data_IF_849009168178
#
_entry.id   IF_849009168178
#
_cell.length_a   1.000
_cell.length_b   1.000
_cell.length_c   1.000
_cell.angle_alpha   90.00
_cell.angle_beta   90.00
_cell.angle_gamma   90.00
#
_symmetry.space_group_name_H-M   'P 1'
#
loop_
_entity.id
_entity.type
_entity.pdbx_description
1 polymer ?
#
# COMPACT_ATOMS: atom_id res chain seq x y z
N UNK A 1 36.07 10.11 -43.99
CA UNK A 1 35.19 8.66 -44.19
C UNK A 1 33.59 8.92 -44.17
N UNK A 2 32.59 9.00 -45.10
CA UNK A 2 31.40 9.43 -45.24
C UNK A 2 31.02 8.02 -44.61
N UNK A 3 29.40 8.11 -44.32
CA UNK A 3 28.64 6.59 -43.58
C UNK A 3 27.92 6.70 -44.98
N UNK A 4 27.85 4.79 -45.12
CA UNK A 4 26.66 4.33 -45.99
C UNK A 4 25.93 4.60 -45.99
N UNK A 5 24.60 3.85 -46.45
CA UNK A 5 23.48 4.25 -46.79
C UNK A 5 23.17 2.85 -46.07
N UNK A 6 23.56 1.38 -45.87
CA UNK A 6 23.40 0.12 -45.80
C UNK A 6 23.89 0.28 -43.98
N UNK A 7 24.78 0.86 -43.54
CA UNK A 7 25.15 0.89 -41.90
C UNK A 7 24.26 1.79 -41.64
N UNK A 8 23.52 2.96 -42.22
CA UNK A 8 22.84 3.29 -41.25
C UNK A 8 21.02 2.47 -40.86
N UNK A 9 20.98 1.73 -42.58
CA UNK A 9 19.79 1.32 -42.13
C UNK A 9 20.08 -0.60 -41.56
N UNK A 10 20.85 -0.69 -41.49
CA UNK A 10 21.46 -1.93 -40.49
C UNK A 10 21.15 -1.53 -38.89
N UNK A 11 21.73 -0.81 -38.54
CA UNK A 11 21.90 -0.29 -37.00
C UNK A 11 20.02 0.25 -36.92
N UNK A 12 19.19 1.28 -38.15
CA UNK A 12 17.93 1.67 -37.02
C UNK A 12 17.05 0.42 -36.95
N UNK A 13 17.46 -0.85 -38.04
CA UNK A 13 16.69 -2.07 -37.96
C UNK A 13 17.17 -2.82 -36.80
N UNK A 14 18.16 -3.22 -35.98
CA UNK A 14 18.88 -3.61 -34.59
C UNK A 14 18.32 -2.76 -33.59
N UNK A 15 18.16 -1.23 -33.81
CA UNK A 15 17.53 -0.45 -32.38
C UNK A 15 16.02 -0.92 -32.45
N UNK A 16 15.37 -0.97 -33.77
CA UNK A 16 13.66 -1.40 -33.95
C UNK A 16 13.66 -2.97 -33.11
N UNK A 17 14.11 -3.59 -33.48
CA UNK A 17 14.22 -4.68 -33.00
C UNK A 17 13.86 -4.99 -31.31
N UNK A 18 15.10 -4.11 -31.24
CA UNK A 18 15.36 -4.40 -29.72
C UNK A 18 14.71 -3.71 -29.00
N UNK A 19 13.93 -2.60 -29.34
CA UNK A 19 12.90 -2.18 -28.74
C UNK A 19 11.73 -2.11 -28.32
N UNK A 20 11.32 -2.95 -29.81
CA UNK A 20 10.28 -3.72 -29.63
C UNK A 20 10.06 -4.92 -28.29
N UNK A 21 11.23 -5.46 -28.54
CA UNK A 21 10.86 -6.65 -27.45
C UNK A 21 11.51 -6.08 -26.14
N UNK A 22 12.50 -5.27 -25.91
CA UNK A 22 12.41 -4.13 -24.35
C UNK A 22 11.32 -3.42 -23.98
N UNK A 23 10.44 -3.00 -24.59
CA UNK A 23 8.87 -2.47 -24.12
C UNK A 23 7.87 -3.55 -23.57
N UNK A 24 8.23 -4.36 -24.06
CA UNK A 24 6.82 -5.99 -23.41
C UNK A 24 7.79 -6.28 -22.43
N UNK A 25 9.20 -6.14 -22.37
CA UNK A 25 9.70 -6.83 -21.27
C UNK A 25 9.40 -6.30 -19.51
N UNK A 26 9.44 -4.93 -20.16
CA UNK A 26 9.61 -3.64 -18.95
C UNK A 26 8.21 -3.47 -18.78
N UNK A 27 7.29 -3.77 -19.43
CA UNK A 27 5.81 -3.43 -18.88
C UNK A 27 5.48 -4.89 -18.03
N UNK A 28 6.33 -6.36 -18.57
CA UNK A 28 5.98 -7.16 -17.47
C UNK A 28 6.62 -6.98 -16.26
N UNK A 29 7.60 -6.22 -16.29
CA UNK A 29 8.67 -6.02 -14.77
C UNK A 29 8.03 -5.31 -14.01
N UNK A 30 7.73 -3.79 -14.51
CA UNK A 30 7.18 -2.92 -13.56
C UNK A 30 6.10 -3.48 -13.09
N UNK A 31 4.86 -3.91 -13.80
CA UNK A 31 3.61 -4.62 -13.11
C UNK A 31 4.19 -5.81 -12.22
N UNK A 32 4.99 -6.29 -12.12
CA UNK A 32 5.49 -7.44 -10.92
C UNK A 32 6.10 -6.45 -9.71
N UNK A 33 6.78 -5.43 -9.96
CA UNK A 33 7.67 -4.55 -9.26
C UNK A 33 6.38 -4.02 -8.12
N UNK A 34 5.40 -3.44 -9.28
CA UNK A 34 4.45 -2.62 -8.52
C UNK A 34 3.86 -3.75 -7.85
N UNK A 35 3.52 -4.73 -7.69
CA UNK A 35 2.75 -5.75 -7.06
C UNK A 35 3.16 -6.34 -6.25
N UNK A 36 5.08 -6.38 -6.07
CA UNK A 36 5.77 -6.47 -4.98
C UNK A 36 5.42 -5.30 -3.59
N UNK A 37 5.86 -4.61 -4.39
CA UNK A 37 5.46 -3.12 -3.36
C UNK A 37 3.89 -3.12 -2.83
N UNK A 38 2.81 -3.65 -3.27
CA UNK A 38 1.66 -3.58 -2.84
C UNK A 38 2.02 -4.42 -1.49
N UNK A 39 2.39 -5.93 -1.48
CA UNK A 39 2.60 -7.06 -0.96
C UNK A 39 3.40 -6.41 0.27
N UNK A 40 3.98 -5.57 0.08
CA UNK A 40 5.11 -5.45 1.03
C UNK A 40 4.64 -4.34 2.16
N UNK A 41 4.07 -3.14 1.06
CA UNK A 41 2.55 -2.31 2.17
C UNK A 41 1.76 -2.89 3.01
N UNK A 42 1.40 -4.03 2.42
CA UNK A 42 0.19 -4.57 3.19
C UNK A 42 1.12 -5.63 4.00
N UNK A 43 2.00 -6.00 4.13
CA UNK A 43 2.66 -6.58 5.32
C UNK A 43 3.54 -5.65 6.42
N UNK A 44 3.83 -4.54 5.76
CA UNK A 44 4.48 -3.46 7.05
C UNK A 44 3.22 -2.79 7.22
N UNK A 45 1.79 -2.78 6.81
CA UNK A 45 0.68 -2.30 7.91
C UNK A 45 0.35 -3.65 8.91
N UNK A 46 0.31 -4.64 8.69
CA UNK A 46 -0.21 -5.66 9.89
C UNK A 46 0.97 -5.40 11.28
N UNK A 47 1.88 -5.52 10.45
CA UNK A 47 3.36 -5.12 11.73
C UNK A 47 3.13 -3.93 12.23
N UNK A 48 2.73 -3.10 11.99
CA UNK A 48 2.54 -1.58 12.95
C UNK A 48 0.91 -1.80 13.17
N UNK A 49 0.12 -2.20 12.57
CA UNK A 49 -0.82 -2.68 13.70
C UNK A 49 -0.48 -3.14 14.99
N UNK A 50 -0.11 -4.43 14.68
CA UNK A 50 0.70 -5.36 16.03
C UNK A 50 1.22 -4.61 16.68
N UNK A 51 2.47 -3.67 15.93
CA UNK A 51 3.21 -2.74 17.27
C UNK A 51 2.16 -2.00 18.29
N UNK A 52 1.71 -1.51 17.44
CA UNK A 52 0.64 -0.09 18.16
C UNK A 52 -0.13 -0.75 19.17
N UNK A 53 -0.62 -1.91 18.97
CA UNK A 53 -1.48 -2.50 19.95
C UNK A 53 -0.68 -2.76 21.07
N UNK A 54 0.83 -3.21 20.99
CA UNK A 54 1.35 -4.02 21.88
C UNK A 54 2.42 -2.85 22.84
N UNK A 55 2.44 -1.22 21.83
CA UNK A 55 2.90 -0.37 22.77
C UNK A 55 2.08 0.34 23.85
N UNK A 56 0.41 0.15 23.34
CA UNK A 56 -0.60 0.30 24.20
C UNK A 56 -0.73 -0.70 25.71
N UNK A 57 -0.38 -1.65 25.47
CA UNK A 57 0.11 -2.70 26.59
C UNK A 57 0.65 -2.16 27.77
N UNK A 58 1.83 -1.62 27.22
CA UNK A 58 2.92 -0.89 28.47
C UNK A 58 3.07 0.85 28.27
N UNK A 59 1.95 1.19 28.06
CA UNK A 59 2.35 2.81 27.66
C UNK A 59 0.39 3.63 28.20
N UNK A 60 0.74 4.62 28.84
CA UNK A 60 -0.48 5.38 28.93
C UNK A 60 -1.64 6.21 28.19
N UNK A 61 -0.36 5.93 26.68
CA UNK A 61 -0.91 6.51 25.75
C UNK A 61 -0.07 6.05 24.44
N UNK A 62 -0.22 6.30 23.41
CA UNK A 62 0.37 6.14 21.62
C UNK A 62 0.08 6.99 21.07
N UNK A 63 1.19 7.39 20.11
CA UNK A 63 1.13 8.71 19.18
C UNK A 63 1.06 7.74 17.59
N UNK A 64 -0.19 8.31 16.88
CA UNK A 64 -0.53 7.62 15.58
C UNK A 64 -0.17 8.83 15.09
N UNK A 65 0.71 8.95 14.10
CA UNK A 65 1.23 10.12 12.89
C UNK A 65 0.10 10.05 12.09
N UNK A 66 -0.69 10.81 11.81
CA UNK A 66 -1.32 11.36 10.87
C UNK A 66 -1.05 12.03 10.20
N UNK A 67 -0.08 11.49 8.61
CA UNK A 67 -0.12 13.31 7.87
C UNK A 67 -1.10 13.16 6.87
N UNK A 68 -0.97 14.91 6.57
CA UNK A 68 -2.06 14.92 5.40
C UNK A 68 -3.56 14.40 4.55
N UNK A 69 -4.60 14.94 5.31
CA UNK A 69 -5.18 15.23 4.39
C UNK A 69 -5.76 16.63 4.12
N UNK A 70 -5.90 16.40 2.19
CA UNK A 70 -5.80 17.58 1.52
C UNK A 70 -4.91 18.53 1.80
N UNK A 71 -3.53 18.54 1.83
CA UNK A 71 -2.88 19.28 1.81
C UNK A 71 -2.31 19.99 3.28
N UNK A 72 -3.46 19.25 4.65
CA UNK A 72 -3.54 20.10 5.37
C UNK A 72 -2.30 19.37 6.84
N UNK A 73 -1.51 19.42 7.24
CA UNK A 73 -0.47 18.70 8.48
C UNK A 73 -1.30 18.32 9.12
N UNK A 74 -1.12 16.61 8.95
CA UNK A 74 -1.98 15.72 9.99
C UNK A 74 -1.78 15.93 11.43
N UNK A 75 -2.82 16.54 12.63
CA UNK A 75 -2.38 16.49 13.64
C UNK A 75 -2.06 14.71 13.94
N UNK A 76 -0.88 14.72 14.93
CA UNK A 76 -0.51 14.32 15.44
C UNK A 76 -1.63 13.46 16.64
N UNK A 77 -2.40 11.91 16.50
CA UNK A 77 -3.02 11.76 17.21
C UNK A 77 -3.20 11.17 18.53
N UNK A 78 -2.69 11.51 19.67
CA UNK A 78 -3.01 10.40 20.54
C UNK A 78 -3.91 9.88 20.99
N UNK A 79 -3.83 8.76 21.58
CA UNK A 79 -5.34 7.88 21.71
C UNK A 79 -4.29 7.15 23.23
N UNK A 80 -5.38 7.57 24.23
CA UNK A 80 -4.95 7.02 25.31
C UNK A 80 -5.25 5.10 25.87
N UNK A 81 -4.53 4.94 25.99
CA UNK A 81 -4.52 3.17 26.83
C UNK A 81 -5.02 2.89 27.68
N UNK A 82 -5.85 2.10 28.33
CA UNK A 82 -6.19 0.74 26.63
C UNK A 82 -6.89 1.07 25.79
N UNK A 83 -6.95 0.80 24.62
CA UNK A 83 -8.04 0.80 23.83
C UNK A 83 -8.36 -0.98 23.08
N UNK A 84 -8.98 -0.59 22.86
CA UNK A 84 -9.35 -1.96 22.01
C UNK A 84 -8.58 -2.43 20.62
N UNK A 85 -8.42 -3.72 19.98
CA UNK A 85 -7.84 -3.51 18.94
C UNK A 85 -7.94 -3.16 17.66
N UNK A 86 -9.76 -3.11 17.75
CA UNK A 86 -9.90 -2.53 16.32
C UNK A 86 -9.64 -1.13 16.31
N UNK A 87 -10.39 -0.43 17.41
CA UNK A 87 -9.80 1.25 17.22
C UNK A 87 -8.14 0.86 17.11
N UNK A 88 -7.33 0.72 17.55
CA UNK A 88 -6.16 0.73 17.31
C UNK A 88 -5.84 0.54 15.81
N UNK A 89 -6.23 -0.33 15.49
CA UNK A 89 -6.31 -0.96 14.11
C UNK A 89 -6.37 0.35 12.53
N UNK A 90 -7.88 0.35 13.05
CA UNK A 90 -8.40 1.31 12.69
C UNK A 90 -8.02 2.94 12.10
N UNK A 91 -7.00 3.23 13.34
CA UNK A 91 -6.24 4.38 13.33
C UNK A 91 -4.93 4.32 12.98
N UNK A 92 -4.48 3.05 13.25
CA UNK A 92 -2.92 2.82 11.82
C UNK A 92 -3.13 2.78 10.70
N UNK A 93 -4.30 1.96 10.11
CA UNK A 93 -4.69 2.02 8.82
C UNK A 93 -4.55 3.00 7.99
N UNK A 94 -5.65 4.71 8.82
CA UNK A 94 -5.61 5.73 8.50
C UNK A 94 -4.39 6.41 8.23
N UNK A 95 -3.63 5.88 9.45
CA UNK A 95 -2.04 7.06 9.60
C UNK A 95 -1.72 6.40 8.33
N UNK A 96 -0.95 4.85 8.02
CA UNK A 96 -0.68 4.36 6.79
C UNK A 96 -1.52 5.06 5.33
N UNK A 97 -2.63 4.71 5.72
CA UNK A 97 -2.35 5.42 3.90
C UNK A 97 -2.28 7.05 3.62
N UNK A 98 -2.44 7.86 4.77
CA UNK A 98 -2.07 8.97 4.56
C UNK A 98 -0.79 9.37 4.36
N UNK A 99 0.20 8.34 4.78
CA UNK A 99 1.83 8.31 4.69
C UNK A 99 2.16 7.32 3.65
N UNK A 100 1.28 6.06 3.39
CA UNK A 100 2.29 5.72 2.25
C UNK A 100 2.11 5.53 1.15
N UNK A 101 2.53 5.62 -0.09
CA UNK A 101 2.31 5.85 -1.87
C UNK A 101 1.66 4.80 -2.21
N UNK A 102 0.33 4.47 -2.84
CA UNK A 102 0.29 3.15 -3.74
C UNK A 102 1.21 3.33 -5.20
N UNK A 103 1.66 2.44 -4.99
CA UNK A 103 2.27 1.50 -6.18
C UNK A 103 1.42 1.64 -7.60
N UNK A 104 0.30 2.09 -7.73
CA UNK A 104 -0.61 2.19 -8.92
C UNK A 104 -0.78 3.57 -9.11
N UNK A 105 -0.63 4.19 -8.19
CA UNK A 105 -1.03 5.66 -8.51
C UNK A 105 -0.22 6.58 -8.23
N UNK A 106 0.87 6.90 -8.32
CA UNK A 106 1.66 7.70 -7.73
C UNK A 106 1.83 9.04 -7.67
N UNK A 107 1.04 9.58 -8.70
CA UNK A 107 0.20 11.29 -8.48
C UNK A 107 -0.65 11.33 -7.68
N UNK A 108 -1.10 10.51 -6.89
CA UNK A 108 -1.90 11.01 -5.63
C UNK A 108 -0.92 10.75 -4.74
N UNK A 109 -0.42 11.90 -4.63
CA UNK A 109 0.38 12.37 -3.18
C UNK A 109 -0.27 12.12 -2.02
N UNK A 110 -0.28 11.37 -1.52
CA UNK A 110 -0.70 10.65 -0.11
C UNK A 110 -2.09 10.29 0.05
N UNK A 111 -2.19 9.42 -0.33
CA UNK A 111 -3.16 8.73 -0.68
C UNK A 111 -3.32 6.96 -1.14
N UNK A 112 -3.06 6.52 -0.39
CA UNK A 112 -3.76 4.64 -0.74
C UNK A 112 -5.11 4.99 -0.21
N UNK A 113 -6.29 4.93 -0.89
CA UNK A 113 -7.52 5.03 -0.57
C UNK A 113 -8.06 4.07 0.61
N UNK A 114 -8.33 4.31 1.76
CA UNK A 114 -8.85 3.69 2.92
C UNK A 114 -10.31 4.10 2.98
N UNK A 115 -10.93 2.92 2.97
CA UNK A 115 -11.96 2.65 3.17
C UNK A 115 -12.31 1.92 4.59
N UNK A 116 -13.43 2.21 5.22
CA UNK A 116 -14.00 2.03 6.35
C UNK A 116 -15.08 1.17 6.03
N UNK A 117 -15.22 -0.12 5.70
CA UNK A 117 -16.61 -0.57 4.80
C UNK A 117 -16.50 -1.89 4.67
N UNK A 118 -17.54 -2.59 4.74
CA UNK A 118 -17.35 -4.40 4.46
C UNK A 118 -17.45 -4.36 2.67
N UNK A 119 -16.37 -4.73 2.47
CA UNK A 119 -16.31 -4.68 0.93
C UNK A 119 -14.61 -4.96 0.53
N UNK A 120 -14.43 -5.20 -0.60
CA UNK A 120 -13.10 -5.66 -1.21
C UNK A 120 -12.47 -3.72 -1.64
N UNK A 121 -11.53 -3.24 -1.71
CA UNK A 121 -10.93 -2.41 -2.02
C UNK A 121 -11.28 -1.87 -3.63
N UNK A 122 -11.86 -0.78 -4.00
CA UNK A 122 -12.63 -1.05 -5.08
C UNK A 122 -11.16 -0.87 -6.33
N UNK A 123 -9.95 -0.16 -5.77
CA UNK A 123 -8.61 0.23 -6.85
C UNK A 123 -7.58 -0.38 -6.21
N UNK A 124 -6.63 -0.45 -6.90
CA UNK A 124 -5.33 -1.67 -6.80
C UNK A 124 -4.61 -0.52 -6.10
N UNK A 125 -4.11 -1.13 -4.85
CA UNK A 125 -3.32 -0.20 -3.82
C UNK A 125 -4.37 0.25 -2.80
N UNK A 126 -5.34 0.00 -3.21
CA UNK A 126 -6.81 0.28 -1.89
C UNK A 126 -7.20 -0.50 -1.07
N UNK A 127 -6.96 0.07 0.38
CA UNK A 127 -7.42 -0.53 1.83
C UNK A 127 -8.78 -0.29 2.08
N UNK A 128 -9.28 -1.80 2.45
CA UNK A 128 -10.30 -1.60 3.27
C UNK A 128 -10.00 -2.58 4.87
N UNK A 129 -10.93 -1.66 5.67
CA UNK A 129 -10.80 -2.51 6.85
C UNK A 129 -12.02 -2.17 7.77
N UNK A 130 -12.28 -3.34 8.51
CA UNK A 130 -13.71 -3.25 9.35
C UNK A 130 -13.57 -4.08 10.51
N UNK A 131 -14.47 -4.01 11.87
CA UNK A 131 -14.31 -4.81 12.93
C UNK A 131 -15.35 -6.25 12.50
N UNK A 132 -15.03 -7.39 12.12
CA UNK A 132 -16.16 -8.05 12.32
C UNK A 132 -16.95 -8.96 13.92
N UNK A 133 -17.74 -9.81 13.76
CA UNK A 133 -17.87 -10.74 14.74
C UNK A 133 -16.69 -11.52 15.32
N UNK A 134 -15.85 -12.23 14.62
CA UNK A 134 -14.72 -12.74 14.69
C UNK A 134 -13.27 -12.34 14.86
N UNK A 135 -13.94 -10.93 14.67
CA UNK A 135 -11.93 -10.50 14.58
C UNK A 135 -12.27 -8.96 13.86
N UNK A 136 -10.94 -8.83 14.13
CA UNK A 136 -10.48 -7.60 12.69
C UNK A 136 -9.99 -7.94 11.19
N UNK A 137 -10.68 -7.63 10.58
CA UNK A 137 -10.40 -7.87 9.18
C UNK A 137 -9.84 -6.85 7.94
N UNK A 138 -8.34 -7.39 7.60
CA UNK A 138 -7.75 -6.07 6.49
C UNK A 138 -7.49 -6.46 5.15
N UNK A 139 -8.13 -5.95 4.38
CA UNK A 139 -8.07 -6.59 2.68
C UNK A 139 -7.47 -5.52 1.75
N UNK A 140 -6.49 -5.52 0.74
CA UNK A 140 -5.53 -4.88 0.19
C UNK A 140 -6.01 -5.41 -1.46
N UNK A 141 -6.11 -4.47 -2.44
CA UNK A 141 -5.69 -4.56 -3.47
C UNK A 141 -4.95 -4.23 -3.92
N UNK A 142 -4.19 -5.49 -4.64
CA UNK A 142 -2.77 -5.83 -5.45
C UNK A 142 -2.97 -6.29 -7.15
N UNK A 143 -3.09 -6.07 -8.25
CA UNK A 143 -3.11 -6.29 -9.44
C UNK A 143 -4.62 -7.10 -9.46
N UNK A 144 -5.69 -6.21 -9.32
CA UNK A 144 -6.59 -7.19 -9.54
C UNK A 144 -6.95 -8.26 -8.18
N UNK A 145 -6.03 -8.69 -7.27
CA UNK A 145 -6.73 -9.57 -6.45
C UNK A 145 -6.63 -9.04 -5.44
N UNK A 146 -7.44 -8.86 -4.32
CA UNK A 146 -7.86 -9.17 -2.97
C UNK A 146 -7.00 -10.41 -1.98
N UNK A 147 -6.27 -9.48 -0.84
CA UNK A 147 -5.39 -9.81 0.03
C UNK A 147 -6.13 -9.88 0.88
N UNK A 148 -6.37 -10.92 1.82
CA UNK A 148 -6.87 -10.61 2.82
C UNK A 148 -6.59 -11.06 4.10
N UNK A 149 -6.32 -10.26 5.32
CA UNK A 149 -5.68 -10.97 6.70
C UNK A 149 -6.80 -10.76 7.80
N UNK A 150 -7.36 -11.50 8.83
CA UNK A 150 -8.38 -11.32 9.97
C UNK A 150 -7.37 -11.92 10.92
N UNK A 151 -7.31 -11.10 12.14
CA UNK A 151 -6.92 -10.96 13.35
C UNK A 151 -8.28 -11.75 14.18
N UNK A 152 -8.22 -13.17 14.69
CA UNK A 152 -9.29 -13.41 15.81
C UNK A 152 -8.95 -12.80 16.74
N UNK A 153 -10.36 -12.85 17.09
CA UNK A 153 -11.05 -11.94 18.83
C UNK A 153 -9.96 -12.81 19.92
N UNK A 154 -9.52 -14.04 20.01
CA UNK A 154 -8.83 -14.83 20.98
C UNK A 154 -7.50 -14.17 20.86
N UNK A 155 -7.15 -13.92 20.08
CA UNK A 155 -5.88 -13.01 19.87
C UNK A 155 -5.24 -11.87 20.53
N UNK A 156 -6.88 -11.10 20.71
CA UNK A 156 -6.83 -9.63 21.34
C UNK A 156 -7.68 -9.18 21.44
N UNK A 157 -8.56 -9.42 23.25
CA UNK A 157 -9.25 -9.81 24.11
C UNK A 157 -9.75 -7.91 23.69
#
# INVERSE_FOLDING_TARGET
KAFTLIELLVVVAIIGILAAVGVVAYNGYTASAKESVCKNNFSLLKKMIVQNYTFCEFQDSINIKTQYLNNTPGKDRMLSCPQNFGTIAGETTKSFGNNASSPYEPNLAYNIPILSYIGDPPTDGGIAYYPESAGFKLRMRCRGKVIVYQWPISQFP
#
